data_IF_923549872543
#
_entry.id   IF_923549872543
#
_cell.length_a   1.000
_cell.length_b   1.000
_cell.length_c   1.000
_cell.angle_alpha   90.00
_cell.angle_beta   90.00
_cell.angle_gamma   90.00
#
_symmetry.space_group_name_H-M   'P 1'
#
loop_
_entity.id
_entity.type
_entity.pdbx_description
1 polymer ?
#
# COMPACT_ATOMS: atom_id res chain seq x y z
N UNK A 1 -0.59 4.31 16.92
CA UNK A 1 -0.39 5.36 15.93
C UNK A 1 -0.97 4.96 14.46
N UNK A 2 -1.69 6.39 13.31
CA UNK A 2 -2.17 4.88 12.44
C UNK A 2 -1.26 5.74 11.56
N UNK A 3 -0.67 4.60 10.51
CA UNK A 3 -0.12 4.76 9.38
C UNK A 3 -0.90 4.28 8.29
N UNK A 4 -0.23 5.08 6.85
CA UNK A 4 -0.78 4.72 5.47
C UNK A 4 0.20 4.55 4.90
N UNK A 5 0.67 3.95 4.24
CA UNK A 5 1.59 3.40 3.29
C UNK A 5 1.14 3.28 2.03
N UNK A 6 1.74 3.93 0.84
CA UNK A 6 1.46 4.12 -0.42
C UNK A 6 2.37 3.38 -1.70
N UNK A 7 1.86 2.11 -1.98
CA UNK A 7 2.88 1.03 -2.66
C UNK A 7 3.38 -0.19 -1.17
N UNK A 8 3.37 -1.45 -2.30
CA UNK A 8 3.72 -2.53 -0.98
C UNK A 8 4.74 -3.26 -2.16
N UNK A 9 5.25 -2.39 -2.87
CA UNK A 9 6.71 -3.04 -2.80
C UNK A 9 8.05 -3.27 -1.34
N UNK A 10 8.82 -3.80 -1.98
CA UNK A 10 10.04 -4.61 -0.98
C UNK A 10 10.06 -3.35 0.34
N UNK A 11 10.18 -2.22 -0.04
CA UNK A 11 10.24 -1.38 1.18
C UNK A 11 9.12 -0.89 1.82
N UNK A 12 7.78 -0.88 1.63
CA UNK A 12 6.69 -0.79 1.86
C UNK A 12 5.99 -1.50 2.42
N UNK A 13 6.24 -2.95 1.79
CA UNK A 13 6.31 -4.32 2.85
C UNK A 13 6.96 -4.62 4.07
N UNK A 14 8.03 -4.39 4.24
CA UNK A 14 8.84 -4.38 5.61
C UNK A 14 8.75 -3.37 6.50
N UNK A 15 8.11 -2.36 6.02
CA UNK A 15 8.31 -1.12 6.91
C UNK A 15 6.56 -1.74 7.18
N UNK A 16 5.61 -1.75 6.41
CA UNK A 16 3.90 -1.90 7.19
C UNK A 16 3.99 -3.37 7.76
N UNK A 17 5.12 -4.12 7.94
CA UNK A 17 5.69 -5.54 8.08
C UNK A 17 5.89 -4.81 10.25
N UNK A 18 6.96 -4.40 9.85
CA UNK A 18 7.63 -3.79 11.31
C UNK A 18 6.42 -2.72 12.04
N UNK A 19 5.67 -1.78 11.47
CA UNK A 19 5.10 -0.76 12.57
C UNK A 19 3.42 -1.51 12.73
N UNK A 20 3.52 -3.09 11.80
CA UNK A 20 2.46 -4.07 12.45
C UNK A 20 2.61 -4.87 13.85
N UNK A 21 4.04 -5.16 13.56
CA UNK A 21 4.56 -5.81 14.62
C UNK A 21 4.69 -5.09 16.25
N UNK A 22 4.80 -3.42 15.56
CA UNK A 22 5.00 -2.86 16.56
C UNK A 22 3.49 -2.07 17.47
N UNK A 23 2.49 -2.80 16.82
CA UNK A 23 0.96 -2.80 17.23
C UNK A 23 0.60 -1.42 16.91
N UNK A 24 0.96 -0.83 15.35
CA UNK A 24 0.94 0.95 15.00
C UNK A 24 -0.52 0.19 13.96
N UNK A 25 -1.18 0.61 13.78
CA UNK A 25 -2.75 0.67 12.88
C UNK A 25 -2.20 0.93 11.31
N UNK A 26 -1.90 0.02 10.33
CA UNK A 26 -1.71 0.69 8.97
C UNK A 26 -2.25 -0.23 8.12
N UNK A 27 -2.91 0.89 7.46
CA UNK A 27 -3.13 1.05 5.69
C UNK A 27 -2.36 0.72 4.98
N UNK A 28 -2.22 -0.12 3.89
CA UNK A 28 -1.42 -0.09 2.63
C UNK A 28 -2.54 -0.17 1.27
N UNK A 29 -2.21 0.90 0.74
CA UNK A 29 -2.59 1.22 -0.46
C UNK A 29 -1.83 0.15 -1.50
N UNK A 30 -1.99 -0.38 -2.34
CA UNK A 30 -1.36 -0.87 -3.27
C UNK A 30 -2.34 -0.88 -4.79
N UNK A 31 -1.62 -1.17 -6.02
CA UNK A 31 -2.39 -0.97 -6.87
C UNK A 31 -2.32 -2.00 -8.10
N UNK A 32 -1.43 -3.38 -7.41
CA UNK A 32 -0.85 -4.39 -8.11
C UNK A 32 -1.44 -5.45 -7.08
N UNK A 33 -2.80 -6.22 -7.69
CA UNK A 33 -4.07 -7.02 -7.03
C UNK A 33 -2.94 -8.08 -6.48
N UNK A 34 -2.12 -8.89 -7.22
CA UNK A 34 -0.94 -10.09 -6.18
C UNK A 34 -0.43 -9.96 -5.50
N UNK A 35 0.37 -8.27 -5.41
CA UNK A 35 1.18 -7.97 -4.08
C UNK A 35 0.15 -7.07 -3.04
N UNK A 36 -1.12 -6.95 -2.92
CA UNK A 36 -1.75 -6.90 -2.08
C UNK A 36 -2.20 -7.75 -1.35
N UNK A 37 -2.59 -8.76 -2.35
CA UNK A 37 -3.01 -10.29 -1.65
C UNK A 37 -1.88 -10.76 -0.61
N UNK A 38 -0.44 -10.95 -0.96
CA UNK A 38 0.27 -11.18 -0.54
C UNK A 38 0.64 -10.30 0.87
N UNK A 39 0.17 -8.97 0.97
CA UNK A 39 0.63 -7.87 2.39
C UNK A 39 -1.32 -8.89 2.96
N UNK A 40 -2.05 -8.74 2.49
CA UNK A 40 -3.11 -9.49 3.34
C UNK A 40 -2.98 -10.76 3.63
N UNK A 41 -2.45 -11.41 3.54
CA UNK A 41 -2.71 -13.07 3.47
C UNK A 41 -1.11 -13.06 4.91
N UNK A 42 0.11 -12.11 4.59
CA UNK A 42 1.09 -12.39 5.35
C UNK A 42 1.25 -11.54 6.62
N UNK A 43 0.87 -10.15 6.71
CA UNK A 43 0.77 -9.09 7.84
C UNK A 43 -0.54 -8.72 8.50
N UNK A 44 -1.00 -8.11 9.49
CA UNK A 44 -2.20 -7.87 10.71
C UNK A 44 -2.05 -6.07 9.76
N UNK A 45 -2.57 -6.13 8.73
CA UNK A 45 -3.11 -4.68 8.38
C UNK A 45 -4.39 -4.74 7.48
N UNK A 46 -4.67 -3.40 7.30
CA UNK A 46 -5.77 -3.22 6.34
C UNK A 46 -5.03 -2.96 4.88
N UNK A 47 -5.65 -3.64 4.15
CA UNK A 47 -5.21 -3.21 2.63
C UNK A 47 -6.29 -2.43 1.44
N UNK A 48 -5.73 -1.72 0.88
CA UNK A 48 -7.15 -1.66 -0.53
C UNK A 48 -6.63 -0.97 -1.50
N UNK A 49 -6.99 -2.10 -2.62
CA UNK A 49 -6.50 -1.98 -3.97
C UNK A 49 -6.94 -0.46 -4.28
N UNK A 50 -5.70 0.17 -4.94
CA UNK A 50 -6.30 1.35 -5.92
C UNK A 50 -6.36 1.31 -7.16
N UNK A 51 -7.30 1.86 -7.99
CA UNK A 51 -7.57 2.40 -9.19
C UNK A 51 -7.03 3.60 -9.15
N UNK A 52 -6.28 3.68 -10.19
CA UNK A 52 -5.78 5.29 -11.01
C UNK A 52 -6.67 5.26 -12.60
N UNK A 53 -7.26 6.40 -12.57
CA UNK A 53 -8.49 6.84 -13.43
C UNK A 53 -6.76 7.19 -14.86
N UNK A 54 -7.15 6.33 -16.32
CA UNK A 54 -6.19 6.91 -17.22
C UNK A 54 -5.71 8.62 -17.21
N UNK A 55 -6.73 9.19 -16.89
CA UNK A 55 -6.60 10.58 -17.46
C UNK A 55 -5.98 11.26 -16.62
N UNK A 56 -5.68 10.67 -14.95
CA UNK A 56 -4.93 11.55 -14.06
C UNK A 56 -3.50 11.62 -14.47
N UNK A 57 -3.04 10.57 -15.10
CA UNK A 57 -1.78 10.52 -16.20
C UNK A 57 -1.30 11.37 -16.68
N UNK A 58 -2.72 11.72 -17.54
CA UNK A 58 -2.85 12.71 -18.63
C UNK A 58 -2.37 13.76 -18.85
N UNK A 59 -2.65 14.48 -17.48
CA UNK A 59 -2.91 15.62 -16.95
C UNK A 59 -1.57 16.33 -16.78
N UNK A 60 -0.41 15.35 -16.08
CA UNK A 60 0.28 15.92 -15.50
C UNK A 60 2.10 15.58 -15.99
N UNK A 61 1.82 15.06 -17.27
CA UNK A 61 2.87 14.81 -18.34
C UNK A 61 4.26 15.82 -18.37
N UNK A 62 2.93 16.87 -18.05
CA UNK A 62 4.30 18.38 -18.32
C UNK A 62 5.00 19.12 -17.75
N UNK A 63 4.92 17.73 -16.80
CA UNK A 63 6.19 18.43 -15.64
C UNK A 63 7.31 17.70 -15.49
#
# INVERSE_FOLDING_TARGET
>A
MRVVIVGAGKVGYSLAQRLSEENHEVVVIEKDEERRSIVQNNLDVMTMLVFLRPEFWRAHRNW
#
